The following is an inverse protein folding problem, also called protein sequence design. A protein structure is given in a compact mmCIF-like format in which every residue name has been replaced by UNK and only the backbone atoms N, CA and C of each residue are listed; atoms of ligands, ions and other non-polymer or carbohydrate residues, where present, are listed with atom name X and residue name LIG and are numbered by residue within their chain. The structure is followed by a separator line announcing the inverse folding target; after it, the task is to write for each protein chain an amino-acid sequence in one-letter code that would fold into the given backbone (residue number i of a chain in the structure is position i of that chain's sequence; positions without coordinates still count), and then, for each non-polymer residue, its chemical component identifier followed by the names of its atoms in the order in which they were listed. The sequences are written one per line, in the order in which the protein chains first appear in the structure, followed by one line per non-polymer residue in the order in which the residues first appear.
data_IF_498639073875
#
_entry.id   IF_498639073875
#
_cell.length_a   1.000
_cell.length_b   1.000
_cell.length_c   1.000
_cell.angle_alpha   90.00
_cell.angle_beta   90.00
_cell.angle_gamma   90.00
#
_symmetry.space_group_name_H-M   'P 1'
#
loop_
_entity.id
_entity.type
_entity.pdbx_description
1 polymer ?
#
# COMPACT_ATOMS: atom_id res chain seq x y z
N UNK A 1 42.57 -48.53 23.51
CA UNK A 1 41.84 -49.26 23.97
C UNK A 1 40.12 -48.89 24.60
N UNK A 2 39.00 -49.24 23.87
CA UNK A 2 38.41 -49.32 22.43
C UNK A 2 36.78 -48.49 23.21
N UNK A 3 36.52 -48.45 21.59
CA UNK A 3 34.80 -48.33 21.32
C UNK A 3 33.70 -48.66 22.08
N UNK A 4 33.12 -47.34 22.32
CA UNK A 4 31.70 -48.16 20.91
C UNK A 4 30.57 -47.02 20.41
N UNK A 5 30.29 -46.92 19.31
CA UNK A 5 28.58 -46.34 19.55
C UNK A 5 28.05 -47.19 18.95
N UNK A 6 26.49 -47.56 19.39
CA UNK A 6 25.70 -47.52 17.99
C UNK A 6 24.31 -46.90 18.00
N UNK A 7 24.24 -46.00 16.85
CA UNK A 7 22.93 -46.63 16.15
C UNK A 7 21.51 -46.66 17.12
N UNK A 8 21.25 -45.53 17.07
CA UNK A 8 19.45 -46.21 17.22
C UNK A 8 18.75 -45.47 15.87
N UNK A 9 18.13 -46.16 15.63
CA UNK A 9 16.69 -46.57 14.57
C UNK A 9 15.57 -45.94 14.03
N UNK A 10 15.35 -45.76 13.06
CA UNK A 10 14.73 -45.39 12.13
C UNK A 10 13.48 -45.59 12.84
N UNK A 11 11.95 -44.59 12.99
CA UNK A 11 10.68 -45.03 13.04
C UNK A 11 9.57 -44.36 12.30
N UNK A 12 10.09 -44.47 11.13
CA UNK A 12 8.20 -43.74 10.51
C UNK A 12 6.99 -43.84 10.67
N UNK A 13 6.31 -42.51 11.28
CA UNK A 13 5.46 -43.12 11.05
C UNK A 13 4.09 -42.46 9.73
N UNK A 14 2.98 -43.02 9.39
CA UNK A 14 2.66 -43.47 8.44
C UNK A 14 2.13 -42.22 7.63
N UNK A 15 2.10 -42.52 5.81
CA UNK A 15 1.62 -41.05 4.77
C UNK A 15 -0.17 -41.46 5.54
N UNK A 16 -0.56 -39.95 5.29
CA UNK A 16 -1.58 -39.67 4.64
C UNK A 16 -2.05 -39.31 3.40
N UNK A 17 -2.92 -39.98 2.89
CA UNK A 17 -2.84 -40.02 1.41
C UNK A 17 -3.72 -38.93 1.32
N UNK A 18 -3.29 -37.43 1.39
CA UNK A 18 -4.43 -36.52 1.14
C UNK A 18 -4.81 -36.47 -0.36
N UNK A 19 -6.15 -36.67 -0.75
CA UNK A 19 -7.05 -36.73 -2.43
C UNK A 19 -6.86 -35.29 -3.13
N UNK A 20 -5.50 -35.88 -4.10
CA UNK A 20 -5.75 -35.04 -5.06
C UNK A 20 -7.52 -34.46 -5.58
N UNK A 21 -7.50 -33.09 -5.17
CA UNK A 21 -8.94 -32.67 -6.27
C UNK A 21 -8.34 -31.96 -7.45
N UNK A 22 -9.34 -32.36 -8.87
CA UNK A 22 -9.40 -31.98 -10.07
C UNK A 22 -9.29 -30.62 -10.02
N UNK A 23 -8.30 -29.97 -10.14
CA UNK A 23 -8.48 -28.67 -10.61
C UNK A 23 -9.61 -28.33 -11.85
N UNK A 24 -10.66 -28.47 -12.03
CA UNK A 24 -11.82 -27.83 -13.13
C UNK A 24 -10.85 -26.61 -14.00
N UNK A 25 -10.13 -26.81 -14.92
CA UNK A 25 -10.19 -25.84 -15.85
C UNK A 25 -11.23 -25.28 -16.63
N UNK A 26 -11.67 -24.10 -16.23
CA UNK A 26 -13.22 -23.87 -16.87
C UNK A 26 -13.29 -22.18 -16.81
N UNK A 27 -12.20 -21.23 -17.27
CA UNK A 27 -12.22 -20.36 -16.99
C UNK A 27 -12.21 -19.70 -18.84
N UNK A 28 -13.30 -19.61 -19.24
CA UNK A 28 -13.48 -19.14 -20.85
C UNK A 28 -12.95 -17.75 -20.94
N UNK A 29 -11.24 -17.88 -21.25
CA UNK A 29 -10.89 -16.55 -21.73
C UNK A 29 -11.60 -16.03 -22.93
N UNK A 30 -12.52 -15.36 -23.09
CA UNK A 30 -13.12 -14.21 -23.99
C UNK A 30 -11.41 -13.34 -24.20
N UNK A 31 -11.51 -13.81 -25.86
CA UNK A 31 -10.02 -13.26 -26.43
C UNK A 31 -10.57 -12.05 -26.29
N UNK A 32 -9.40 -10.75 -26.51
CA UNK A 32 -9.51 -9.49 -26.60
C UNK A 32 -10.02 -8.79 -27.94
N UNK A 33 -10.25 -9.53 -28.75
CA UNK A 33 -10.77 -9.96 -29.81
C UNK A 33 -12.76 -9.91 -29.90
N UNK A 34 -12.97 -10.52 -28.79
CA UNK A 34 -14.66 -10.06 -28.90
C UNK A 34 -14.85 -9.66 -27.63
N UNK A 35 -13.77 -8.80 -26.80
CA UNK A 35 -14.24 -7.51 -26.27
C UNK A 35 -14.32 -6.36 -27.36
N UNK A 36 -13.14 -6.09 -27.92
CA UNK A 36 -13.46 -5.58 -29.31
C UNK A 36 -14.97 -5.44 -30.77
N UNK A 37 -15.03 -6.56 -30.68
CA UNK A 37 -16.17 -6.60 -31.30
C UNK A 37 -17.86 -6.27 -31.10
N UNK A 38 -17.60 -6.76 -29.53
CA UNK A 38 -18.70 -6.19 -28.52
C UNK A 38 -18.85 -4.53 -28.85
N UNK A 39 -17.50 -3.90 -28.38
CA UNK A 39 -17.90 -2.25 -28.53
C UNK A 39 -18.16 -1.84 -29.80
N UNK A 40 -17.81 -2.73 -30.69
CA UNK A 40 -17.68 -1.65 -32.41
C UNK A 40 -19.65 -2.22 -32.68
N UNK A 41 -20.12 -3.02 -32.15
CA UNK A 41 -21.68 -3.18 -32.45
C UNK A 41 -22.20 -2.31 -31.51
N UNK A 42 -21.85 -2.01 -30.32
CA UNK A 42 -22.40 -1.01 -29.20
C UNK A 42 -22.33 0.58 -30.01
N UNK A 43 -21.18 1.16 -30.80
CA UNK A 43 -21.26 2.10 -31.20
C UNK A 43 -22.17 2.46 -33.09
N UNK A 44 -22.07 1.21 -33.69
CA UNK A 44 -23.38 0.72 -34.60
C UNK A 44 -24.61 1.31 -34.49
N UNK A 45 -24.69 1.21 -32.89
CA UNK A 45 -26.44 0.85 -32.23
C UNK A 45 -26.90 2.64 -32.34
N UNK A 46 -25.61 3.31 -31.63
CA UNK A 46 -25.96 4.43 -31.97
C UNK A 46 -25.79 5.84 -32.72
N UNK A 47 -25.88 5.58 -33.82
CA UNK A 47 -25.52 6.33 -34.95
C UNK A 47 -27.21 6.59 -35.42
N UNK A 48 -27.69 7.27 -35.05
CA UNK A 48 -29.20 8.04 -35.69
C UNK A 48 -28.75 8.62 -36.51
N UNK A 49 -29.79 7.59 -37.58
CA UNK A 49 -29.84 8.14 -39.11
C UNK A 49 -30.19 9.49 -38.93
N UNK A 50 -29.31 10.64 -39.73
CA UNK A 50 -29.85 12.23 -40.74
C UNK A 50 -31.62 11.79 -41.40
N UNK A 51 -33.08 11.95 -41.09
CA UNK A 51 -33.66 12.34 -41.71
C UNK A 51 -34.46 13.55 -41.72
N UNK A 52 -34.26 14.85 -41.89
CA UNK A 52 -35.24 16.21 -42.01
C UNK A 52 -36.25 15.96 -41.06
N UNK A 53 -36.95 16.94 -40.32
CA UNK A 53 -37.98 18.18 -40.61
C UNK A 53 -37.90 18.95 -39.43
N UNK A 54 -38.35 19.95 -39.50
CA UNK A 54 -39.30 21.07 -39.03
C UNK A 54 -40.41 21.09 -38.09
N UNK A 55 -40.47 20.82 -36.92
CA UNK A 55 -42.21 21.77 -36.60
C UNK A 55 -41.80 22.04 -34.99
N UNK A 56 -42.08 23.43 -35.03
CA UNK A 56 -42.39 24.08 -33.73
C UNK A 56 -42.78 23.01 -32.37
N UNK A 57 -42.02 23.92 -31.47
CA UNK A 57 -42.79 23.99 -29.83
C UNK A 57 -43.38 22.79 -28.97
N UNK A 58 -42.67 22.30 -28.54
CA UNK A 58 -43.28 21.15 -27.70
C UNK A 58 -42.49 21.66 -25.84
N UNK A 59 -42.94 21.92 -25.77
CA UNK A 59 -43.15 22.29 -24.32
C UNK A 59 -42.03 21.18 -23.41
N UNK A 60 -40.91 21.12 -22.97
CA UNK A 60 -40.35 20.39 -22.51
C UNK A 60 -40.81 19.64 -21.13
N UNK A 61 -41.61 18.67 -21.12
CA UNK A 61 -42.05 18.13 -20.19
C UNK A 61 -41.29 17.90 -19.36
N UNK A 62 -40.82 18.51 -18.50
CA UNK A 62 -39.64 18.02 -17.45
C UNK A 62 -40.03 16.81 -16.57
N UNK A 63 -39.74 15.46 -16.90
CA UNK A 63 -40.10 14.16 -16.32
C UNK A 63 -39.49 14.44 -14.95
N UNK A 64 -40.79 14.33 -14.06
CA UNK A 64 -40.36 14.44 -11.93
C UNK A 64 -39.04 13.30 -12.04
N UNK A 65 -38.08 14.09 -10.80
CA UNK A 65 -36.89 13.83 -10.74
C UNK A 65 -37.27 12.39 -9.95
N UNK A 66 -35.98 11.45 -10.93
CA UNK A 66 -36.12 10.13 -9.84
C UNK A 66 -36.47 9.91 -8.70
N UNK A 67 -36.71 9.25 -7.96
CA UNK A 67 -36.40 9.61 -6.19
C UNK A 67 -35.16 9.14 -6.24
N UNK A 68 -34.17 9.53 -5.32
CA UNK A 68 -32.89 9.46 -4.90
C UNK A 68 -32.61 8.14 -3.97
N UNK A 69 -32.43 6.72 -4.89
CA UNK A 69 -31.55 5.31 -4.31
C UNK A 69 -31.01 5.61 -2.91
N UNK A 70 -30.86 4.75 -2.19
CA UNK A 70 -29.68 4.77 -0.96
C UNK A 70 -28.49 5.15 -1.52
N UNK A 71 -27.79 3.77 -3.11
CA UNK A 71 -26.95 4.04 -3.50
C UNK A 71 -26.39 5.46 -4.08
N UNK A 72 -27.40 6.06 -4.67
CA UNK A 72 -27.33 7.76 -5.15
C UNK A 72 -27.04 8.25 -3.92
N UNK A 73 -27.03 8.77 -2.82
CA UNK A 73 -27.05 8.99 -1.22
C UNK A 73 -25.83 8.52 -0.44
N UNK A 74 -25.10 7.40 -0.99
CA UNK A 74 -24.12 6.79 -0.77
C UNK A 74 -22.72 7.33 -1.69
N UNK A 75 -23.25 7.26 -2.86
CA UNK A 75 -22.40 8.01 -3.92
C UNK A 75 -22.44 9.35 -3.66
N UNK A 76 -23.44 10.28 -3.27
CA UNK A 76 -22.96 11.82 -2.97
C UNK A 76 -22.51 12.25 -2.08
N UNK A 77 -22.13 11.32 -0.88
CA UNK A 77 -21.49 11.11 0.44
C UNK A 77 -20.27 11.18 0.15
N UNK A 78 -19.90 10.42 -0.63
CA UNK A 78 -18.24 10.06 -1.07
C UNK A 78 -18.11 10.75 -2.67
N UNK A 79 -18.82 11.26 -3.19
CA UNK A 79 -17.95 12.62 -4.26
C UNK A 79 -17.87 14.01 -3.29
N UNK A 80 -18.37 13.90 -2.41
CA UNK A 80 -18.62 15.63 -1.26
C UNK A 80 -17.14 15.44 -0.54
N UNK A 81 -16.83 14.28 -0.07
CA UNK A 81 -15.95 14.09 1.00
C UNK A 81 -14.52 13.98 -0.10
N UNK A 82 -14.91 13.26 -1.03
CA UNK A 82 -13.92 13.53 -2.44
C UNK A 82 -13.13 14.96 -3.20
N UNK A 83 -14.26 15.61 -2.66
CA UNK A 83 -14.44 16.73 -3.11
C UNK A 83 -13.53 17.82 -2.37
N UNK A 84 -13.69 17.45 -1.13
CA UNK A 84 -13.04 18.28 0.12
C UNK A 84 -11.53 18.47 0.25
N UNK A 85 -10.94 16.88 -0.70
CA UNK A 85 -9.20 17.01 -0.23
C UNK A 85 -8.74 18.39 -1.48
N UNK A 86 -9.17 18.49 -2.05
CA UNK A 86 -9.17 19.24 -3.39
C UNK A 86 -7.82 19.22 -4.06
N UNK A 87 -7.75 19.55 -5.41
CA UNK A 87 -7.44 19.19 -6.56
C UNK A 87 -5.76 19.32 -6.39
N UNK A 88 -5.39 19.87 -5.44
CA UNK A 88 -3.65 20.52 -5.02
C UNK A 88 -2.73 19.17 -4.16
N UNK A 89 -2.22 18.99 -4.46
CA UNK A 89 -1.37 17.31 -3.65
C UNK A 89 -0.91 18.59 -2.25
N UNK A 90 -0.63 18.22 -0.97
CA UNK A 90 -0.36 18.43 -0.23
C UNK A 90 1.52 18.22 -0.35
N UNK A 91 1.80 19.14 0.32
CA UNK A 91 3.69 19.08 0.94
C UNK A 91 3.86 18.81 2.21
N UNK A 92 4.56 17.53 2.79
CA UNK A 92 4.82 16.73 3.95
C UNK A 92 6.24 17.76 4.07
N UNK A 93 5.90 18.24 4.87
CA UNK A 93 7.65 18.51 6.09
C UNK A 93 7.37 17.27 6.89
N UNK A 94 8.26 16.19 7.11
CA UNK A 94 8.02 15.05 7.89
C UNK A 94 7.93 15.14 9.18
N UNK A 95 9.06 16.07 9.73
CA UNK A 95 9.41 16.27 10.91
C UNK A 95 8.08 17.03 11.57
N UNK A 96 7.72 18.12 10.94
CA UNK A 96 6.29 18.85 11.54
C UNK A 96 5.04 17.74 11.49
N UNK A 97 5.19 16.84 10.07
CA UNK A 97 4.22 15.97 10.27
C UNK A 97 4.04 14.76 11.50
N UNK A 98 5.13 14.23 12.04
CA UNK A 98 5.35 13.34 13.13
C UNK A 98 4.98 14.27 14.33
N UNK A 99 5.54 15.36 14.64
CA UNK A 99 5.42 16.17 15.74
C UNK A 99 3.93 16.56 16.00
N UNK A 100 3.25 16.66 14.77
CA UNK A 100 1.33 17.09 14.57
C UNK A 100 0.83 16.24 15.38
N UNK A 101 1.00 14.79 14.43
CA UNK A 101 0.43 13.93 14.53
C UNK A 101 0.90 12.50 15.52
N UNK A 102 1.55 12.89 16.75
CA UNK A 102 2.30 11.88 17.55
C UNK A 102 1.12 11.00 18.35
N UNK A 103 0.58 11.75 18.71
CA UNK A 103 -1.30 10.99 19.47
C UNK A 103 -1.61 10.59 18.44
N UNK A 104 -1.28 10.43 17.39
CA UNK A 104 -1.75 9.63 16.38
C UNK A 104 -1.20 8.46 15.52
N UNK A 105 0.24 8.33 16.39
CA UNK A 105 0.82 7.54 16.34
C UNK A 105 1.81 7.82 15.03
N UNK A 106 2.04 8.65 14.59
CA UNK A 106 2.94 9.24 13.34
C UNK A 106 4.38 8.94 13.95
N UNK A 107 5.40 8.32 13.06
CA UNK A 107 6.39 7.53 13.63
C UNK A 107 7.26 7.65 12.52
N UNK A 108 7.45 7.96 11.50
CA UNK A 108 8.22 7.85 10.42
C UNK A 108 10.02 7.88 10.69
N UNK A 109 10.16 9.58 11.50
CA UNK A 109 11.55 9.83 11.97
C UNK A 109 12.07 8.79 13.07
N UNK A 110 10.86 8.91 14.28
CA UNK A 110 11.62 7.88 15.24
C UNK A 110 12.53 6.60 15.12
N UNK A 111 11.40 5.70 13.99
CA UNK A 111 11.50 4.88 13.59
C UNK A 111 12.93 4.36 12.46
N UNK A 112 11.81 4.99 11.76
CA UNK A 112 12.93 4.85 10.32
C UNK A 112 13.56 6.02 9.81
N UNK A 113 14.08 7.41 10.74
CA UNK A 113 14.53 8.36 10.27
C UNK A 113 15.79 8.36 9.96
N UNK A 114 16.11 9.14 9.07
CA UNK A 114 18.00 9.55 8.51
C UNK A 114 18.65 9.50 9.74
N UNK A 115 18.33 9.90 11.29
CA UNK A 115 18.87 10.29 12.06
C UNK A 115 19.12 9.00 13.17
N UNK A 116 18.06 7.47 12.71
CA UNK A 116 18.05 6.57 13.33
C UNK A 116 19.72 5.94 13.43
N UNK A 117 19.53 4.92 14.85
CA UNK A 117 21.05 4.56 14.46
C UNK A 117 20.81 2.89 13.88
N UNK A 118 22.16 2.68 12.54
CA UNK A 118 21.68 1.80 12.03
C UNK A 118 22.79 0.37 12.45
N UNK A 119 23.82 0.49 12.98
CA UNK A 119 24.35 -0.56 14.06
C UNK A 119 24.24 -0.87 14.77
N UNK A 120 24.21 -2.42 15.03
CA UNK A 120 23.56 -2.98 16.36
C UNK A 120 24.62 -2.59 17.49
N UNK A 121 23.77 -2.16 18.81
CA UNK A 121 23.56 -1.94 19.74
C UNK A 121 22.50 -2.03 21.14
N UNK A 122 23.21 -3.23 21.60
CA UNK A 122 21.45 -3.76 22.21
C UNK A 122 21.24 -3.21 23.89
N UNK A 123 22.00 -1.90 23.45
CA UNK A 123 21.15 -1.14 25.11
C UNK A 123 20.74 0.15 24.24
N UNK A 124 20.11 0.18 23.07
CA UNK A 124 19.51 1.00 22.24
C UNK A 124 18.71 0.51 20.97
N UNK A 125 18.25 1.63 20.56
CA UNK A 125 17.08 1.22 19.77
C UNK A 125 17.75 1.55 18.30
N UNK A 126 18.11 0.50 17.73
CA UNK A 126 19.17 0.38 16.64
C UNK A 126 18.52 -0.10 15.09
N UNK A 127 18.77 0.21 14.19
CA UNK A 127 17.24 -0.34 12.19
C UNK A 127 18.12 -1.88 12.88
N UNK A 128 19.65 -2.38 13.06
CA UNK A 128 19.94 -3.63 13.21
C UNK A 128 19.47 -4.54 14.19
N UNK A 129 19.27 -3.96 15.29
CA UNK A 129 19.19 -4.21 16.50
C UNK A 129 17.32 -5.11 16.47
N UNK A 130 16.90 -4.53 15.48
CA UNK A 130 15.00 -5.16 15.26
C UNK A 130 15.18 -6.31 14.74
N UNK A 131 16.27 -6.45 14.04
CA UNK A 131 16.73 -8.31 13.90
C UNK A 131 16.41 -9.26 14.70
N UNK A 132 16.63 -8.88 15.99
CA UNK A 132 17.08 -9.33 17.03
C UNK A 132 16.35 -9.18 18.49
N UNK A 133 15.59 -8.33 17.92
CA UNK A 133 14.85 -7.46 19.42
C UNK A 133 15.30 -7.25 20.17
N UNK A 134 16.37 -6.46 19.81
CA UNK A 134 17.09 -5.56 20.99
C UNK A 134 16.08 -4.42 21.65
N UNK A 135 16.69 -3.77 22.59
CA UNK A 135 16.27 -2.82 23.53
C UNK A 135 15.18 -1.52 23.01
N UNK A 136 14.10 -1.47 23.26
CA UNK A 136 13.52 -0.27 22.16
C UNK A 136 12.15 -0.81 20.95
N UNK A 137 12.43 -1.48 20.86
CA UNK A 137 11.67 -2.92 19.54
C UNK A 137 10.47 -3.35 20.29
N UNK A 138 9.35 -3.40 19.83
CA UNK A 138 8.52 -3.82 20.75
C UNK A 138 8.23 -5.59 20.04
N UNK A 139 9.11 -5.78 19.32
CA UNK A 139 9.34 -7.42 18.32
C UNK A 139 10.68 -7.44 17.60
N UNK A 140 10.66 -8.25 16.94
CA UNK A 140 11.92 -8.89 15.67
C UNK A 140 11.03 -8.63 14.24
N UNK A 141 12.24 -7.96 13.94
CA UNK A 141 11.36 -7.79 12.26
C UNK A 141 12.08 -8.21 11.61
N UNK A 142 11.84 -9.03 10.06
CA UNK A 142 12.43 -9.99 9.49
C UNK A 142 13.25 -8.92 7.96
N UNK A 143 12.71 -7.57 8.06
CA UNK A 143 13.57 -6.52 7.78
C UNK A 143 13.49 -4.74 8.71
N UNK A 144 14.27 -4.48 8.88
CA UNK A 144 14.28 -2.74 8.91
C UNK A 144 15.72 -2.10 8.71
N UNK A 145 14.95 -0.54 8.23
CA UNK A 145 15.51 -0.26 7.93
C UNK A 145 15.66 1.42 7.81
N UNK A 146 16.40 2.38 7.57
CA UNK A 146 16.22 3.96 7.87
C UNK A 146 16.00 4.20 6.24
N UNK A 147 16.43 5.66 6.35
CA UNK A 147 16.20 6.63 5.06
C UNK A 147 17.42 7.21 4.76
N UNK A 148 18.61 7.31 4.09
CA UNK A 148 19.82 7.61 3.83
C UNK A 148 19.87 9.18 4.44
N UNK A 149 18.79 9.59 3.85
CA UNK A 149 19.23 11.20 4.74
C UNK A 149 17.98 12.06 4.25
N UNK A 150 17.87 13.23 5.07
CA UNK A 150 16.38 13.97 5.24
C UNK A 150 16.13 14.87 3.77
N UNK A 151 16.85 15.24 2.88
CA UNK A 151 16.53 15.54 0.94
C UNK A 151 16.60 14.41 0.82
N UNK A 152 16.58 13.96 0.45
CA UNK A 152 16.03 12.07 -0.09
C UNK A 152 14.76 11.74 0.16
N UNK A 153 14.38 11.29 1.19
CA UNK A 153 13.15 11.33 1.90
C UNK A 153 12.03 12.13 1.68
N UNK A 154 12.31 13.49 2.26
CA UNK A 154 11.20 14.77 1.74
C UNK A 154 11.02 14.84 0.22
N UNK A 155 11.89 14.48 -0.44
CA UNK A 155 11.63 14.56 -2.42
C UNK A 155 11.26 13.22 -2.76
N UNK A 156 11.62 11.87 -2.52
CA UNK A 156 10.87 10.91 -2.42
C UNK A 156 9.52 11.14 -2.20
N UNK A 157 9.02 10.98 -0.78
CA UNK A 157 7.59 11.31 -0.91
C UNK A 157 6.76 12.47 -1.11
N UNK A 158 7.27 13.46 -1.14
CA UNK A 158 6.17 14.64 -1.95
C UNK A 158 6.50 14.12 -3.62
N UNK A 159 7.32 13.61 -4.32
CA UNK A 159 7.14 13.13 -5.64
C UNK A 159 6.29 12.15 -5.78
N UNK A 160 5.88 10.99 -4.55
CA UNK A 160 5.12 10.24 -4.85
C UNK A 160 3.66 10.50 -4.80
N UNK A 161 3.64 11.56 -3.71
CA UNK A 161 2.06 12.04 -3.39
C UNK A 161 1.78 12.46 -4.46
N UNK A 162 2.52 13.65 -5.25
CA UNK A 162 2.18 14.97 -6.23
C UNK A 162 1.48 13.81 -7.50
N UNK A 163 2.18 12.49 -7.74
CA UNK A 163 1.96 11.86 -8.94
C UNK A 163 0.96 11.17 -8.85
N UNK A 164 0.76 10.35 -7.29
CA UNK A 164 -0.66 9.56 -6.96
C UNK A 164 -1.54 10.17 -6.55
N UNK A 165 -1.67 11.58 -6.25
CA UNK A 165 -2.84 12.46 -5.35
C UNK A 165 -3.93 11.87 -5.99
N UNK A 166 -4.38 11.59 -6.61
CA UNK A 166 -5.82 11.16 -7.21
C UNK A 166 -5.94 10.01 -6.94
N UNK A 167 -5.43 8.92 -6.94
CA UNK A 167 -5.68 7.73 -6.15
C UNK A 167 -5.59 7.81 -4.64
N UNK A 168 -4.52 8.73 -4.18
CA UNK A 168 -4.61 9.09 -2.17
C UNK A 168 -6.19 9.77 -2.13
N UNK A 169 -6.18 10.57 -2.47
CA UNK A 169 -7.30 11.30 -2.42
C UNK A 169 -8.75 9.97 -2.69
N UNK A 170 -9.21 9.40 -3.65
CA UNK A 170 -10.43 8.29 -3.51
C UNK A 170 -9.60 7.05 -2.58
N UNK A 171 -8.84 6.91 -2.40
CA UNK A 171 -8.66 6.05 -1.18
C UNK A 171 -9.07 6.48 0.62
N UNK A 172 -8.29 7.94 0.71
CA UNK A 172 -9.13 8.67 1.71
C UNK A 172 -10.42 8.50 2.19
N UNK A 173 -11.27 9.17 0.63
CA UNK A 173 -12.62 9.08 1.07
C UNK A 173 -12.89 8.33 1.38
N UNK A 174 -13.23 6.66 0.37
CA UNK A 174 -13.18 5.44 0.88
C UNK A 174 -13.10 4.68 2.20
N UNK A 175 -11.93 4.93 2.49
CA UNK A 175 -11.50 3.99 3.63
C UNK A 175 -10.61 4.48 4.35
N UNK A 176 -10.44 6.18 4.53
CA UNK A 176 -10.23 7.10 5.06
C UNK A 176 -8.20 6.62 5.82
N UNK A 177 -7.43 5.69 4.57
CA UNK A 177 -6.34 5.62 5.15
C UNK A 177 -5.73 5.77 3.18
N UNK A 178 -4.74 5.51 3.24
CA UNK A 178 -3.87 4.92 1.91
C UNK A 178 -2.44 4.41 2.03
N UNK A 179 -2.21 3.70 1.83
CA UNK A 179 -1.07 2.08 1.91
C UNK A 179 -0.57 1.82 0.49
N UNK A 180 0.62 1.67 0.61
CA UNK A 180 1.32 1.38 -1.09
C UNK A 180 2.86 1.19 -0.76
N UNK A 181 3.11 0.29 -1.52
CA UNK A 181 4.60 0.62 -1.80
C UNK A 181 5.19 0.84 -3.18
N UNK A 182 5.89 1.27 -3.45
CA UNK A 182 6.52 2.11 -4.70
C UNK A 182 8.51 2.21 -4.42
N UNK A 183 8.89 2.22 -5.66
CA UNK A 183 10.11 2.42 -5.99
C UNK A 183 10.60 3.86 -6.25
N UNK A 184 11.81 4.26 -5.51
CA UNK A 184 12.42 5.53 -5.72
C UNK A 184 13.58 5.45 -6.99
N UNK A 185 13.74 4.60 -7.76
CA UNK A 185 14.36 4.23 -8.96
C UNK A 185 15.81 3.82 -8.51
N UNK A 186 16.49 4.51 -7.34
CA UNK A 186 17.51 5.15 -7.10
C UNK A 186 17.85 4.47 -5.32
N UNK A 187 19.04 3.91 -4.95
CA UNK A 187 19.06 3.79 -3.75
C UNK A 187 18.80 5.01 -2.77
N UNK A 188 17.10 4.63 -1.29
CA UNK A 188 16.88 5.85 -0.92
C UNK A 188 17.08 5.64 0.49
N UNK A 189 17.07 4.14 1.13
CA UNK A 189 17.53 3.49 2.17
C UNK A 189 18.85 2.38 2.97
N UNK A 190 18.88 2.13 3.45
CA UNK A 190 19.88 1.29 4.01
C UNK A 190 19.19 0.72 5.51
N UNK A 191 19.70 -0.58 5.52
CA UNK A 191 19.22 -1.06 6.61
C UNK A 191 19.76 -2.92 6.59
N UNK A 192 18.56 -3.76 7.70
CA UNK A 192 19.50 -4.81 7.86
C UNK A 192 18.03 -5.78 7.04
N UNK A 193 18.28 -7.59 6.59
CA UNK A 193 17.00 -8.02 6.65
C UNK A 193 18.28 -8.97 7.38
N UNK A 194 16.76 -10.37 7.34
CA UNK A 194 16.84 -11.99 8.56
C UNK A 194 17.36 -12.63 7.53
N UNK A 195 18.77 -12.86 7.17
CA UNK A 195 18.69 -14.07 6.19
C UNK A 195 18.34 -15.16 6.86
N UNK A 196 18.01 -15.57 8.05
CA UNK A 196 17.74 -16.96 8.63
C UNK A 196 15.96 -16.64 8.22
N UNK A 197 15.23 -15.98 7.69
CA UNK A 197 14.20 -15.86 7.61
C UNK A 197 13.21 -16.88 6.78
N UNK A 198 14.09 -17.39 6.25
CA UNK A 198 13.42 -18.46 4.87
C UNK A 198 13.56 -20.35 5.72
N UNK A 199 14.67 -20.11 6.82
CA UNK A 199 14.73 -20.92 7.40
C UNK A 199 14.98 -21.52 8.54
N UNK A 200 15.50 -22.84 9.16
CA UNK A 200 15.80 -23.08 10.86
C UNK A 200 16.84 -22.53 11.01
N UNK A 201 17.80 -21.51 10.62
CA UNK A 201 18.73 -20.72 10.86
C UNK A 201 18.83 -20.04 12.16
N UNK A 202 19.84 -19.31 12.71
CA UNK A 202 19.89 -18.02 13.54
C UNK A 202 19.34 -16.86 12.47
N UNK A 203 18.68 -16.11 13.47
CA UNK A 203 18.77 -14.67 13.01
C UNK A 203 19.91 -14.08 12.81
N UNK A 204 20.02 -13.76 11.77
CA UNK A 204 21.46 -12.82 11.44
C UNK A 204 20.87 -11.91 10.33
N UNK A 205 21.63 -10.33 10.38
CA UNK A 205 21.47 -9.49 9.96
C UNK A 205 22.14 -9.14 8.92
N UNK A 206 21.73 -9.12 7.74
CA UNK A 206 22.09 -9.07 6.20
C UNK A 206 22.21 -7.55 6.13
N UNK A 207 23.05 -6.65 6.13
CA UNK A 207 23.39 -5.34 5.08
C UNK A 207 22.72 -5.23 3.95
N UNK A 208 21.91 -4.19 3.52
CA UNK A 208 21.41 -3.94 2.58
C UNK A 208 20.67 -2.60 2.52
N UNK A 209 20.50 -2.16 0.65
CA UNK A 209 20.65 -0.81 0.34
C UNK A 209 18.78 -1.40 -0.37
N UNK A 210 18.14 -0.71 -0.48
CA UNK A 210 17.13 -0.51 -1.24
C UNK A 210 16.09 0.57 -1.92
N UNK A 211 15.29 0.37 -3.05
CA UNK A 211 14.61 1.57 -3.82
C UNK A 211 13.29 1.54 -3.30
N UNK A 212 13.24 0.92 -3.04
CA UNK A 212 11.57 0.53 -2.36
C UNK A 212 11.39 1.54 -0.86
N UNK A 213 9.91 2.19 -1.08
CA UNK A 213 9.47 2.58 0.12
C UNK A 213 7.82 1.80 0.38
N UNK A 214 7.80 2.05 1.60
CA UNK A 214 6.26 1.72 1.99
C UNK A 214 5.59 3.03 2.61
N UNK A 215 4.59 3.09 2.35
CA UNK A 215 3.70 4.54 2.76
C UNK A 215 2.20 4.43 3.11
N UNK A 216 2.07 4.78 4.37
CA UNK A 216 0.60 4.67 4.70
C UNK A 216 0.14 6.28 5.49
N UNK A 217 -0.74 7.14 4.37
CA UNK A 217 -1.15 8.39 4.97
C UNK A 217 -2.70 8.02 5.25
N UNK A 218 -3.20 8.51 6.17
CA UNK A 218 -4.54 8.62 6.93
C UNK A 218 -5.03 10.05 7.22
N UNK A 219 -6.62 9.76 7.28
CA UNK A 219 -7.38 11.24 7.83
C UNK A 219 -7.00 11.36 9.32
N UNK A 220 -6.83 12.72 9.62
CA UNK A 220 -6.58 13.05 11.17
C UNK A 220 -8.05 13.02 11.60
N UNK A 221 -8.66 12.32 12.61
CA UNK A 221 -9.70 11.87 12.99
C UNK A 221 -10.25 13.78 13.33
N UNK A 222 -11.04 14.33 13.19
CA UNK A 222 -12.47 14.90 13.23
C UNK A 222 -12.39 16.29 12.56
N UNK A 223 -11.34 16.21 11.58
CA UNK A 223 -10.19 17.19 10.89
C UNK A 223 -11.50 17.54 9.47
N UNK A 224 -12.12 18.87 9.53
CA UNK A 224 -13.16 19.29 8.59
C UNK A 224 -13.05 20.59 7.76
N UNK A 225 -11.94 20.95 6.75
CA UNK A 225 -11.99 19.88 5.68
C UNK A 225 -10.82 18.89 6.15
N UNK A 226 -11.25 17.52 5.66
CA UNK A 226 -10.11 16.26 6.17
C UNK A 226 -8.57 16.49 6.07
N UNK A 227 -7.96 16.39 6.88
CA UNK A 227 -6.45 16.54 6.83
C UNK A 227 -5.62 15.31 6.73
N UNK A 228 -5.28 15.14 5.30
CA UNK A 228 -4.11 14.29 5.14
C UNK A 228 -3.17 14.10 6.05
N UNK A 229 -2.43 13.07 6.70
CA UNK A 229 -1.17 12.78 7.37
C UNK A 229 -0.31 11.53 7.12
N UNK A 230 1.18 11.67 6.84
CA UNK A 230 1.46 10.61 6.68
C UNK A 230 1.96 9.39 8.50
N UNK A 231 1.27 8.78 8.52
CA UNK A 231 0.85 7.58 9.64
C UNK A 231 2.65 7.17 9.96
N UNK A 232 3.14 6.74 8.45
CA UNK A 232 4.33 6.20 8.67
C UNK A 232 5.34 6.03 7.04
N UNK A 233 6.40 6.29 7.13
CA UNK A 233 6.70 5.72 5.95
C UNK A 233 8.32 5.37 5.98
N UNK A 234 8.83 4.30 5.16
CA UNK A 234 10.16 3.73 5.34
C UNK A 234 10.66 2.94 4.34
N UNK A 235 11.43 3.15 3.85
CA UNK A 235 12.47 2.17 2.65
C UNK A 235 12.12 0.63 3.45
N UNK A 236 12.11 -0.33 2.94
CA UNK A 236 11.75 -1.60 2.51
C UNK A 236 12.59 -2.35 1.59
N UNK A 237 13.24 -3.27 2.19
CA UNK A 237 14.14 -4.67 1.73
C UNK A 237 13.13 -5.79 1.17
N UNK A 238 11.76 -5.76 1.18
CA UNK A 238 10.82 -6.63 0.79
C UNK A 238 9.70 -5.87 0.33
N UNK A 239 9.44 -6.39 -1.12
CA UNK A 239 7.98 -5.25 -2.01
C UNK A 239 6.99 -6.31 -1.31
#
# INVERSE_FOLDING_TARGET
MPRSRPHDSGTDPPGSVGQRRPHRSGGDSGSVAEAHDRVLAALKRGRIGESHQTTSGTAETTAPPRPQTPDDLELSAWEDEYAKFGDEPPKFNLAANDQAHQGHNAHTLDNHGPDALLRRDPSQQTIEGRIHNDTGWGKAANGSFKWIDHTTMHRAINKYVRENWEQIRNNLAIDGEHSDVFSAGHAIGEGFVNKGMYGAGPREAQYSVTSTVRILIRVAPGTDPPEPFILTTFPSGLG
#
